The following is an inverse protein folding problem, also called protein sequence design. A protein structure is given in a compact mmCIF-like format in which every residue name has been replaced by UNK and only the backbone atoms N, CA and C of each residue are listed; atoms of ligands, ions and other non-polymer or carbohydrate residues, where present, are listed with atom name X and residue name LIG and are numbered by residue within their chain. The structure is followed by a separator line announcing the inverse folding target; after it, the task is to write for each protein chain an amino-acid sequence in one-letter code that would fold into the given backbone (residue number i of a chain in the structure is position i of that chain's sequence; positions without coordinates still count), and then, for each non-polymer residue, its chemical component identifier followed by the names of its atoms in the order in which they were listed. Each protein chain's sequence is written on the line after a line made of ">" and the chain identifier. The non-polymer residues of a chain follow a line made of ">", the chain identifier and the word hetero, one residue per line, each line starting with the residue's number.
data_IF_911137885869
#
_entry.id   IF_911137885869
#
_cell.length_a   1.000
_cell.length_b   1.000
_cell.length_c   1.000
_cell.angle_alpha   90.00
_cell.angle_beta   90.00
_cell.angle_gamma   90.00
#
_symmetry.space_group_name_H-M   'P 1'
#
loop_
_entity.id
_entity.type
_entity.pdbx_description
1 polymer ?
#
# COMPACT_ATOMS: atom_id res chain seq x y z
N UNK A 1 -23.27 4.72 -8.32
CA UNK A 1 -22.95 4.55 -6.77
C UNK A 1 -21.75 5.98 -6.89
N UNK A 2 -21.76 6.94 -5.78
CA UNK A 2 -20.76 7.54 -5.37
C UNK A 2 -19.70 6.93 -4.95
N UNK A 3 -18.43 6.67 -5.69
CA UNK A 3 -17.32 6.33 -4.96
C UNK A 3 -17.00 7.17 -4.04
N UNK A 4 -16.51 7.07 -2.80
CA UNK A 4 -16.16 7.50 -1.96
C UNK A 4 -14.79 7.99 -1.66
N UNK A 5 -14.68 8.81 -2.10
CA UNK A 5 -12.91 8.29 -2.06
C UNK A 5 -12.19 7.91 -0.29
N UNK A 6 -11.66 6.62 -0.88
CA UNK A 6 -10.99 6.27 0.68
C UNK A 6 -9.97 6.75 0.97
N UNK A 7 -9.12 7.49 1.73
CA UNK A 7 -8.42 7.72 2.27
C UNK A 7 -7.15 6.61 2.70
N UNK A 8 -6.04 6.57 2.70
CA UNK A 8 -5.34 5.27 3.06
C UNK A 8 -4.05 6.09 3.80
N UNK A 9 -3.80 5.54 4.63
CA UNK A 9 -2.51 5.56 5.69
C UNK A 9 -1.52 4.56 5.45
N UNK A 10 -0.10 5.47 4.45
CA UNK A 10 0.93 4.09 4.23
C UNK A 10 2.50 4.15 5.48
N UNK A 11 2.87 3.14 5.63
CA UNK A 11 4.03 2.91 6.14
C UNK A 11 5.28 2.28 5.32
N UNK A 12 6.13 2.72 5.46
CA UNK A 12 7.23 2.39 4.58
C UNK A 12 8.12 1.33 5.86
N UNK A 13 8.58 0.31 5.61
CA UNK A 13 8.75 -0.84 6.04
C UNK A 13 11.11 -1.20 5.29
N UNK A 14 11.41 -1.14 6.36
CA UNK A 14 12.28 -1.66 5.73
C UNK A 14 13.04 -3.03 5.49
N UNK A 15 13.23 -3.56 4.61
CA UNK A 15 13.17 -4.86 4.37
C UNK A 15 14.97 -5.19 4.67
N UNK A 16 14.99 -6.51 5.08
CA UNK A 16 16.23 -7.39 4.97
C UNK A 16 16.76 -7.89 3.73
N UNK A 17 16.22 -8.15 2.91
CA UNK A 17 16.10 -8.40 1.53
C UNK A 17 17.78 -7.43 0.85
N UNK A 18 18.54 -8.34 0.23
CA UNK A 18 19.46 -7.76 -0.36
C UNK A 18 19.29 -7.25 -2.07
N UNK A 19 17.85 -7.28 -2.41
CA UNK A 19 17.15 -7.13 -3.70
C UNK A 19 17.28 -5.72 -3.41
N UNK A 20 17.95 -4.73 -4.66
CA UNK A 20 17.77 -3.20 -4.57
C UNK A 20 16.55 -2.88 -5.49
N UNK A 21 15.74 -3.96 -5.98
CA UNK A 21 14.21 -3.51 -6.72
C UNK A 21 12.87 -3.70 -5.49
N UNK A 22 13.23 -4.31 -4.14
CA UNK A 22 12.57 -4.89 -3.25
C UNK A 22 11.82 -3.62 -2.09
N UNK A 23 11.09 -3.74 -1.94
CA UNK A 23 10.67 -2.13 -0.85
C UNK A 23 9.42 -2.21 -0.21
N UNK A 24 9.19 -2.34 0.95
CA UNK A 24 7.90 -2.81 1.47
C UNK A 24 6.90 -1.72 1.67
N UNK A 25 5.58 -1.53 1.21
CA UNK A 25 4.77 -0.35 1.21
C UNK A 25 3.49 -0.94 1.83
N UNK A 26 2.85 -0.59 2.83
CA UNK A 26 1.90 -1.15 4.15
C UNK A 26 0.78 -0.13 3.76
N UNK A 27 -0.26 -0.38 3.46
CA UNK A 27 -1.66 0.26 3.34
C UNK A 27 -2.62 0.37 4.17
N UNK A 28 -3.01 0.80 5.17
CA UNK A 28 -4.30 0.92 5.95
C UNK A 28 -5.16 1.57 6.26
N UNK A 29 -6.34 1.31 6.17
CA UNK A 29 -7.75 1.63 5.75
C UNK A 29 -7.88 2.37 7.36
N UNK A 30 -8.13 3.98 7.39
CA UNK A 30 -8.73 4.54 8.54
C UNK A 30 -7.46 5.32 8.97
N UNK A 31 -7.48 6.78 9.80
CA UNK A 31 -6.97 7.47 9.86
C UNK A 31 -5.45 7.22 10.88
N UNK A 32 -5.60 6.24 11.39
CA UNK A 32 -4.25 5.27 12.13
C UNK A 32 -3.83 4.16 11.43
N UNK A 33 -2.18 4.35 11.81
CA UNK A 33 -1.33 3.24 11.78
C UNK A 33 -1.68 2.11 12.25
N UNK A 34 -2.66 2.04 13.01
CA UNK A 34 -3.02 0.91 14.49
C UNK A 34 -3.84 -0.12 13.46
N UNK A 35 -4.02 -1.50 13.11
CA UNK A 35 -4.27 -1.98 12.38
C UNK A 35 -3.61 -3.31 11.76
N UNK A 36 -4.20 -4.13 11.15
CA UNK A 36 -3.51 -4.87 9.83
C UNK A 36 -3.44 -4.41 8.51
N UNK A 37 -2.57 -4.35 7.78
CA UNK A 37 -2.71 -3.56 6.48
C UNK A 37 -3.68 -4.40 5.49
N UNK A 38 -4.51 -3.65 4.84
CA UNK A 38 -5.35 -3.83 3.88
C UNK A 38 -4.56 -4.25 2.38
N UNK A 39 -3.41 -3.86 2.64
CA UNK A 39 -2.45 -3.84 0.84
C UNK A 39 -0.79 -4.19 1.60
N UNK A 40 -0.23 -4.95 1.14
CA UNK A 40 1.21 -4.61 1.44
C UNK A 40 1.60 -4.67 -0.14
N UNK A 41 3.10 -4.01 -0.77
CA UNK A 41 3.62 -4.27 -2.16
C UNK A 41 4.70 -3.98 -2.02
N UNK A 42 5.52 -5.07 -2.26
CA UNK A 42 6.43 -5.14 -2.24
C UNK A 42 7.71 -5.12 -3.50
N UNK A 43 7.49 -4.15 -4.28
CA UNK A 43 8.07 -3.66 -5.83
C UNK A 43 7.01 -2.58 -6.41
N UNK A 44 7.71 -1.79 -7.71
CA UNK A 44 6.78 -1.29 -8.33
C UNK A 44 5.36 -1.41 -9.08
N UNK A 45 5.59 -2.91 -9.10
CA UNK A 45 3.99 -3.83 -10.16
C UNK A 45 3.35 -3.69 -9.40
N UNK A 46 3.52 -4.25 -7.94
CA UNK A 46 2.24 -4.29 -7.17
C UNK A 46 1.62 -2.70 -6.79
N UNK A 47 2.67 -2.43 -6.79
CA UNK A 47 2.01 -0.68 -6.46
C UNK A 47 0.88 -0.33 -7.12
N UNK A 48 1.91 -0.09 -8.68
CA UNK A 48 1.11 -0.03 -10.02
C UNK A 48 -0.24 -0.40 -10.17
N UNK A 49 -0.48 -1.25 -9.87
CA UNK A 49 -1.49 -2.08 -10.01
C UNK A 49 -2.44 -1.84 -8.80
N UNK A 50 -1.99 -1.43 -7.61
CA UNK A 50 -2.86 -1.45 -6.25
C UNK A 50 -3.66 0.23 -6.88
N UNK A 51 -2.72 1.03 -7.29
CA UNK A 51 -3.16 2.36 -7.62
C UNK A 51 -4.59 2.19 -8.48
N UNK A 52 -4.12 1.93 -9.57
CA UNK A 52 -5.03 1.66 -10.53
C UNK A 52 -6.36 0.57 -10.49
N UNK A 53 -6.32 -0.30 -9.05
CA UNK A 53 -7.22 -0.76 -8.67
C UNK A 53 -8.22 0.22 -7.79
N UNK A 54 -7.47 1.23 -7.09
CA UNK A 54 -8.15 2.37 -6.53
C UNK A 54 -8.92 3.33 -7.24
N UNK A 55 -8.75 3.56 -8.35
CA UNK A 55 -8.54 4.48 -9.14
C UNK A 55 -10.12 4.02 -10.18
N UNK A 56 -10.21 2.82 -10.15
CA UNK A 56 -11.45 1.95 -10.80
C UNK A 56 -12.45 1.41 -9.91
#
# INVERSE_FOLDING_TARGET
>A
MKKTAQDYVYNSVVSDSNDVNEFIIEFLSGETSEGSPVKVTRNFEELIQFFEEIED
#
